data_IF_466586091213
#
_entry.id   IF_466586091213
#
_cell.length_a   1.000
_cell.length_b   1.000
_cell.length_c   1.000
_cell.angle_alpha   90.00
_cell.angle_beta   90.00
_cell.angle_gamma   90.00
#
_symmetry.space_group_name_H-M   'P 1'
#
loop_
_entity.id
_entity.type
_entity.pdbx_description
1 polymer ?
#
# COMPACT_ATOMS: atom_id res chain seq x y z
N UNK A 1 15.00 15.04 -2.14
CA UNK A 1 15.80 16.21 -0.75
C UNK A 1 17.09 15.94 -0.67
N UNK A 2 18.08 16.10 -0.41
CA UNK A 2 18.99 15.43 -0.04
C UNK A 2 19.24 15.61 1.12
N UNK A 3 18.23 16.61 2.16
CA UNK A 3 17.61 16.38 3.53
C UNK A 3 17.24 15.27 3.65
N UNK A 4 17.69 15.39 4.69
CA UNK A 4 17.56 13.40 5.46
C UNK A 4 15.34 13.63 6.10
N UNK A 5 15.17 15.06 5.74
CA UNK A 5 13.28 15.15 6.34
C UNK A 5 12.38 15.42 4.53
N UNK A 6 11.48 15.13 5.10
CA UNK A 6 10.15 14.96 3.77
C UNK A 6 9.28 15.93 4.09
N UNK A 7 8.65 17.17 4.12
CA UNK A 7 7.69 17.91 4.59
C UNK A 7 6.22 17.07 3.93
N UNK A 8 4.98 17.26 4.15
CA UNK A 8 4.19 16.76 4.05
C UNK A 8 3.34 16.76 2.62
N UNK A 9 3.53 17.70 2.17
CA UNK A 9 2.48 18.03 0.84
C UNK A 9 3.74 16.99 -0.39
N UNK A 10 4.90 17.28 -0.04
CA UNK A 10 6.09 16.37 -0.90
C UNK A 10 6.13 14.89 -0.40
N UNK A 11 5.69 14.34 0.47
CA UNK A 11 5.51 13.41 0.95
C UNK A 11 4.67 12.19 -0.02
N UNK A 12 3.19 13.39 0.31
CA UNK A 12 1.91 12.90 -0.65
C UNK A 12 2.04 12.75 -2.04
N UNK A 13 2.48 13.61 -2.47
CA UNK A 13 2.85 13.61 -4.03
C UNK A 13 4.04 12.41 -4.53
N UNK A 14 4.87 12.28 -3.45
CA UNK A 14 5.83 10.90 -3.72
C UNK A 14 5.00 9.66 -3.79
N UNK A 15 4.32 9.92 -2.41
CA UNK A 15 3.87 8.24 -2.02
C UNK A 15 2.76 7.80 -2.91
N UNK A 16 1.71 8.60 -3.40
CA UNK A 16 0.74 8.58 -4.05
C UNK A 16 1.05 8.10 -5.45
N UNK A 17 2.31 8.30 -6.24
CA UNK A 17 3.41 8.39 -7.57
C UNK A 17 3.62 6.69 -7.26
N UNK A 18 4.07 6.53 -6.35
CA UNK A 18 4.83 5.02 -5.77
C UNK A 18 3.12 4.27 -5.67
N UNK A 19 1.86 4.23 -4.94
CA UNK A 19 1.22 4.03 -4.87
C UNK A 19 0.32 3.43 -6.63
N UNK A 20 0.60 4.00 -7.10
CA UNK A 20 -0.45 4.46 -8.41
C UNK A 20 0.61 3.21 -9.08
N UNK A 21 1.64 3.75 -9.30
CA UNK A 21 2.56 2.89 -9.87
C UNK A 21 2.24 1.18 -9.53
N UNK A 22 2.37 1.00 -8.13
CA UNK A 22 2.17 -0.50 -7.90
C UNK A 22 0.81 -1.24 -8.27
N UNK A 23 -0.28 -0.22 -8.00
CA UNK A 23 -1.66 -0.65 -8.48
C UNK A 23 -1.83 -1.13 -9.68
N UNK A 24 -0.91 -0.25 -10.86
CA UNK A 24 -0.60 -0.76 -12.22
C UNK A 24 0.17 -2.08 -12.18
N UNK A 25 0.88 -2.06 -11.85
CA UNK A 25 2.08 -3.80 -11.42
C UNK A 25 0.40 -4.81 -10.82
N UNK A 26 -0.02 -4.52 -9.92
CA UNK A 26 -0.88 -5.65 -9.41
C UNK A 26 -2.47 -5.82 -10.68
N UNK A 27 -2.37 -4.62 -10.92
CA UNK A 27 -3.83 -4.81 -12.16
C UNK A 27 -3.20 -5.84 -13.48
N UNK A 28 -1.99 -5.39 -13.92
CA UNK A 28 -1.01 -6.54 -14.80
C UNK A 28 -1.46 -7.73 -14.58
N UNK A 29 -0.58 -7.83 -13.27
CA UNK A 29 -0.82 -9.20 -12.97
C UNK A 29 -2.06 -10.14 -12.95
N UNK A 30 -3.06 -9.50 -12.34
CA UNK A 30 -4.48 -10.27 -12.19
C UNK A 30 -4.91 -10.53 -13.47
N UNK A 31 -4.60 -9.14 -14.53
CA UNK A 31 -5.41 -9.39 -16.27
C UNK A 31 -4.59 -10.32 -17.05
N UNK A 32 -3.48 -10.85 -16.17
CA UNK A 32 -2.33 -11.69 -17.66
C UNK A 32 -2.44 -12.47 -16.67
N UNK A 33 -2.58 -12.97 -15.35
CA UNK A 33 -2.14 -13.98 -14.88
C UNK A 33 -1.08 -14.45 -14.42
N UNK A 34 -0.53 -15.68 -14.18
CA UNK A 34 1.26 -16.13 -14.54
C UNK A 34 1.78 -15.97 -15.51
N UNK A 35 2.52 -14.96 -15.58
CA UNK A 35 3.16 -15.01 -16.96
C UNK A 35 4.61 -15.09 -16.56
N UNK A 36 5.61 -14.38 -17.91
CA UNK A 36 6.86 -14.49 -18.16
C UNK A 36 7.08 -13.04 -17.27
N UNK A 37 6.35 -12.16 -17.73
CA UNK A 37 6.50 -10.16 -16.93
C UNK A 37 6.18 -10.64 -15.58
N UNK A 38 5.66 -11.92 -14.69
CA UNK A 38 5.44 -12.05 -13.01
C UNK A 38 6.43 -11.74 -12.29
N UNK A 39 8.25 -12.32 -12.80
CA UNK A 39 9.03 -12.28 -12.27
C UNK A 39 9.79 -10.58 -11.90
N UNK A 40 9.69 -10.22 -13.61
CA UNK A 40 10.44 -8.72 -13.75
C UNK A 40 9.47 -7.69 -12.59
N UNK A 41 8.14 -7.71 -12.87
CA UNK A 41 7.02 -7.25 -11.99
C UNK A 41 7.35 -7.21 -10.50
N UNK A 42 7.39 -8.30 -10.38
CA UNK A 42 8.04 -8.65 -8.51
C UNK A 42 9.19 -7.97 -8.02
N UNK A 43 10.06 -7.98 -8.96
CA UNK A 43 11.50 -6.92 -8.80
C UNK A 43 11.05 -5.19 -8.64
N UNK A 44 10.36 -5.32 -9.72
CA UNK A 44 9.85 -3.86 -9.30
C UNK A 44 8.95 -3.36 -8.55
N UNK A 45 8.43 -4.38 -8.01
CA UNK A 45 7.58 -4.02 -6.82
C UNK A 45 8.54 -4.38 -5.42
N UNK A 46 9.38 -5.04 -5.19
CA UNK A 46 10.30 -4.66 -4.43
C UNK A 46 10.86 -3.59 -4.17
N UNK A 47 11.67 -2.83 -5.59
CA UNK A 47 11.95 -1.52 -5.31
C UNK A 47 11.12 -0.40 -5.25
N UNK A 48 9.99 -0.53 -4.99
CA UNK A 48 8.98 0.07 -4.97
C UNK A 48 8.71 0.07 -3.30
N UNK A 49 8.21 -1.29 -2.63
CA UNK A 49 8.41 -1.19 -1.56
C UNK A 49 9.41 -0.76 -0.83
N UNK A 50 10.71 -0.67 -1.12
CA UNK A 50 12.10 0.04 -0.70
C UNK A 50 11.91 1.71 -0.64
N UNK A 51 11.46 1.88 -1.72
CA UNK A 51 11.04 3.24 -2.12
C UNK A 51 9.95 3.67 -0.98
N UNK A 52 9.01 3.20 -0.59
CA UNK A 52 8.17 3.45 0.48
C UNK A 52 8.73 3.39 1.54
N UNK A 53 9.24 2.60 1.99
CA UNK A 53 10.10 2.59 3.50
C UNK A 53 10.86 4.31 3.22
N UNK A 54 11.93 3.82 2.89
CA UNK A 54 12.77 5.27 2.41
C UNK A 54 11.88 6.13 2.42
N UNK A 55 10.64 6.75 1.84
CA UNK A 55 9.80 7.94 2.18
C UNK A 55 9.34 8.08 3.50
N UNK A 56 9.05 7.05 3.99
CA UNK A 56 8.38 7.25 5.22
C UNK A 56 9.35 7.48 6.16
N UNK A 57 10.19 6.71 6.44
CA UNK A 57 11.33 6.98 7.15
C UNK A 57 12.03 8.44 7.06
N UNK A 58 11.96 9.12 5.84
CA UNK A 58 12.11 10.93 5.98
C UNK A 58 10.37 11.54 6.70
N UNK A 59 9.52 10.92 6.33
CA UNK A 59 8.50 11.69 7.35
C UNK A 59 8.88 11.96 8.28
N UNK A 60 8.50 10.57 9.35
CA UNK A 60 9.24 10.58 10.33
C UNK A 60 10.34 10.60 11.03
N UNK A 61 11.02 11.38 10.27
CA UNK A 61 12.80 11.98 10.67
C UNK A 61 11.51 13.59 10.34
N UNK A 62 11.22 13.95 9.76
CA UNK A 62 10.21 15.60 9.37
C UNK A 62 9.77 15.69 10.72
N UNK A 63 9.10 14.85 11.92
CA UNK A 63 8.38 14.88 12.73
C UNK A 63 8.84 14.89 13.87
N UNK A 64 10.71 14.36 13.44
CA UNK A 64 11.17 14.33 15.13
C UNK A 64 11.79 13.39 15.43
N UNK A 65 11.11 11.94 14.86
CA UNK A 65 10.76 10.69 15.16
C UNK A 65 11.61 9.97 14.83
N UNK A 66 12.00 8.88 15.11
CA UNK A 66 13.38 7.54 14.57
C UNK A 66 12.83 7.06 13.29
N UNK A 67 13.67 6.69 12.30
CA UNK A 67 13.29 5.91 11.40
C UNK A 67 12.56 4.46 11.68
N UNK A 68 13.16 3.89 13.14
CA UNK A 68 12.91 2.99 13.29
C UNK A 68 11.27 2.58 13.45
N UNK A 69 10.62 3.79 13.66
CA UNK A 69 9.23 3.60 14.03
C UNK A 69 8.23 2.86 12.63
N UNK A 70 9.20 3.32 11.49
CA UNK A 70 8.91 2.52 9.86
C UNK A 70 7.93 1.27 10.57
N UNK A 71 8.89 0.39 11.32
CA UNK A 71 8.99 -1.08 11.79
C UNK A 71 7.84 -1.43 12.54
N UNK A 72 7.61 -0.93 13.37
CA UNK A 72 6.10 -0.23 14.16
C UNK A 72 4.93 -0.49 13.21
N UNK A 73 5.42 0.68 12.38
CA UNK A 73 4.11 0.84 11.62
C UNK A 73 3.41 -0.12 10.45
N UNK A 74 4.86 -0.76 9.99
CA UNK A 74 4.86 -1.60 8.60
C UNK A 74 4.10 -3.25 9.80
N UNK A 75 4.89 -3.18 10.58
CA UNK A 75 3.95 -4.49 11.34
C UNK A 75 2.11 -4.25 11.57
N UNK A 76 2.13 -3.03 12.59
CA UNK A 76 0.86 -2.37 12.94
C UNK A 76 -0.29 -2.84 11.29
N UNK A 77 0.67 -2.34 10.78
CA UNK A 77 -0.49 -1.71 9.30
C UNK A 77 -0.55 -3.30 8.29
N UNK A 78 0.49 -4.81 8.20
CA UNK A 78 0.35 -5.64 7.82
C UNK A 78 -0.57 -6.53 8.53
N UNK A 79 -0.77 -6.32 9.88
CA UNK A 79 -1.81 -6.91 10.78
C UNK A 79 -3.09 -6.73 10.08
N UNK A 80 -3.40 -5.25 9.87
CA UNK A 80 -4.76 -4.49 9.48
C UNK A 80 -5.34 -5.25 8.27
N UNK A 81 -3.89 -5.20 6.98
CA UNK A 81 -4.07 -5.97 5.99
C UNK A 81 -4.37 -7.31 5.92
N UNK A 82 -3.81 -8.33 7.13
CA UNK A 82 -4.30 -9.54 7.44
C UNK A 82 -5.49 -10.05 7.70
N UNK A 83 -6.15 -9.02 8.75
CA UNK A 83 -7.49 -9.19 9.07
C UNK A 83 -8.65 -8.78 8.21
N UNK A 84 -8.07 -7.88 7.47
CA UNK A 84 -9.22 -7.54 6.65
C UNK A 84 -9.13 -8.53 5.58
N UNK A 85 -7.99 -8.97 5.03
CA UNK A 85 -8.28 -10.21 3.79
C UNK A 85 -8.68 -11.58 4.15
N UNK A 86 -8.57 -11.74 5.78
CA UNK A 86 -9.23 -12.87 6.31
C UNK A 86 -10.79 -12.87 6.37
N UNK A 87 -10.86 -11.55 6.97
CA UNK A 87 -12.72 -10.95 6.44
C UNK A 87 -13.41 -10.90 5.24
N UNK A 88 -12.34 -10.66 4.02
CA UNK A 88 -12.69 -10.85 2.57
C UNK A 88 -12.90 -12.29 1.91
N UNK A 89 -12.27 -13.25 2.60
CA UNK A 89 -11.61 -14.57 2.03
C UNK A 89 -12.96 -15.01 2.57
N UNK A 90 -13.67 -14.91 3.61
CA UNK A 90 -14.94 -15.43 4.27
C UNK A 90 -15.72 -15.28 3.71
N UNK A 91 -15.71 -14.04 3.35
CA UNK A 91 -16.93 -13.57 2.70
C UNK A 91 -17.71 -14.23 1.14
N UNK A 92 -16.63 -13.47 0.45
CA UNK A 92 -16.54 -13.49 -0.83
C UNK A 92 -15.82 -15.03 -1.62
N UNK A 93 -14.56 -15.19 -1.08
CA UNK A 93 -14.58 -16.87 -1.38
C UNK A 93 -15.12 -17.96 -0.49
N UNK A 94 -15.95 -17.25 0.82
CA UNK A 94 -16.63 -18.33 1.10
C UNK A 94 -18.14 -18.65 -0.04
N UNK A 95 -18.50 -17.98 -0.37
CA UNK A 95 -19.87 -17.43 -1.34
C UNK A 95 -19.23 -18.39 -2.51
N UNK A 96 -18.37 -18.00 -3.36
CA UNK A 96 -18.15 -19.40 -3.97
C UNK A 96 -17.86 -20.75 -3.78
N UNK A 97 -16.76 -20.80 -2.96
CA UNK A 97 -16.77 -22.10 -2.32
C UNK A 97 -18.07 -22.84 -2.19
N UNK A 98 -18.92 -22.12 -1.09
CA UNK A 98 -20.24 -22.77 -0.78
C UNK A 98 -21.54 -23.35 -1.81
N UNK A 99 -21.16 -22.28 -3.30
CA UNK A 99 -21.75 -22.89 -4.40
C UNK A 99 -21.16 -24.11 -5.26
N UNK A 100 -19.67 -24.34 -5.07
CA UNK A 100 -19.02 -25.55 -5.48
C UNK A 100 -19.14 -26.62 -4.53
N UNK A 101 -20.10 -26.58 -3.28
CA UNK A 101 -20.22 -27.76 -2.68
C UNK A 101 -21.61 -27.93 -2.58
N UNK A 102 -22.23 -27.34 -3.74
CA UNK A 102 -24.17 -27.65 -3.99
C UNK A 102 -23.90 -28.18 -5.67
N UNK A 103 -22.70 -27.37 -6.23
CA UNK A 103 -23.12 -27.92 -7.37
C UNK A 103 -22.04 -28.52 -8.06
N UNK A 104 -21.78 -29.88 -8.21
CA UNK A 104 -20.24 -30.39 -8.52
C UNK A 104 -20.32 -30.07 -10.08
N UNK A 105 -20.95 -29.83 -11.06
CA UNK A 105 -21.00 -29.63 -12.28
C UNK A 105 -19.88 -28.23 -12.21
N UNK A 106 -20.39 -26.92 -11.19
CA UNK A 106 -20.01 -25.76 -11.17
C UNK A 106 -18.59 -25.92 -10.83
N UNK A 107 -18.12 -26.94 -9.48
CA UNK A 107 -16.73 -26.90 -9.25
C UNK A 107 -15.82 -27.73 -10.24
N UNK A 108 -16.06 -28.24 -10.88
CA UNK A 108 -15.22 -29.08 -12.00
C UNK A 108 -15.34 -28.05 -13.30
N UNK A 109 -16.15 -26.79 -13.36
CA UNK A 109 -16.03 -25.56 -14.65
C UNK A 109 -14.72 -25.35 -14.52
N UNK A 110 -14.31 -24.72 -15.71
CA UNK A 110 -13.35 -23.52 -15.43
C UNK A 110 -13.34 -22.24 -15.06
N UNK A 111 -15.00 -22.24 -14.47
CA UNK A 111 -15.82 -20.94 -14.36
C UNK A 111 -15.39 -20.41 -12.72
N UNK A 112 -15.41 -21.64 -12.09
CA UNK A 112 -14.87 -21.97 -10.69
C UNK A 112 -13.83 -21.01 -10.48
N UNK A 113 -12.33 -21.29 -11.12
CA UNK A 113 -11.47 -20.85 -10.96
C UNK A 113 -10.83 -19.43 -11.34
N UNK A 114 -11.89 -19.30 -12.29
CA UNK A 114 -11.53 -17.51 -12.83
C UNK A 114 -12.99 -16.83 -11.24
N UNK A 115 -14.24 -17.22 -10.83
CA UNK A 115 -14.92 -16.78 -9.80
C UNK A 115 -13.72 -16.62 -8.59
N UNK A 116 -13.41 -17.82 -8.13
CA UNK A 116 -12.65 -17.68 -6.95
C UNK A 116 -11.45 -17.00 -7.33
N UNK A 117 -10.80 -16.21 -8.10
CA UNK A 117 -9.86 -15.31 -8.82
C UNK A 117 -10.34 -13.82 -8.00
N UNK A 118 -11.57 -13.95 -8.83
CA UNK A 118 -12.21 -12.48 -8.67
C UNK A 118 -12.89 -12.32 -7.17
N UNK A 119 -13.42 -13.19 -6.57
CA UNK A 119 -13.83 -13.03 -5.22
C UNK A 119 -12.75 -12.73 -4.01
N UNK A 120 -11.71 -13.08 -4.83
CA UNK A 120 -9.80 -13.08 -3.81
C UNK A 120 -9.53 -11.55 -4.09
N UNK A 121 -8.81 -11.66 -5.33
CA UNK A 121 -8.45 -10.41 -6.39
C UNK A 121 -8.91 -8.71 -6.23
N UNK A 122 -10.09 -9.08 -6.38
CA UNK A 122 -11.20 -7.82 -6.56
C UNK A 122 -11.33 -7.31 -5.86
N UNK A 123 -11.53 -7.78 -4.47
CA UNK A 123 -12.33 -7.08 -3.12
C UNK A 123 -11.06 -6.87 -2.39
N UNK A 124 -9.82 -7.81 -2.58
CA UNK A 124 -8.81 -7.60 -1.99
C UNK A 124 -7.76 -6.12 -2.40
N UNK A 125 -7.84 -6.30 -3.86
CA UNK A 125 -6.61 -4.82 -3.88
C UNK A 125 -7.44 -3.29 -3.79
N UNK A 126 -9.09 -3.74 -3.72
CA UNK A 126 -9.62 -2.31 -3.20
C UNK A 126 -9.31 -2.30 -2.10
N UNK A 127 -9.43 -3.14 -1.15
CA UNK A 127 -9.19 -3.33 0.19
C UNK A 127 -7.87 -3.10 0.19
N UNK A 128 -7.05 -3.36 -0.29
CA UNK A 128 -5.44 -3.07 0.05
C UNK A 128 -5.08 -1.35 -0.75
N UNK A 129 -6.05 -0.94 -1.66
CA UNK A 129 -5.95 0.61 -1.85
C UNK A 129 -6.61 1.41 -0.89
N UNK A 130 -7.90 0.85 -0.46
CA UNK A 130 -8.57 1.99 0.47
C UNK A 130 -7.56 1.89 1.84
N UNK A 131 -6.80 0.81 2.04
CA UNK A 131 -6.20 1.37 3.72
C UNK A 131 -4.52 1.61 2.76
N UNK A 132 -3.68 1.27 2.27
CA UNK A 132 -2.51 2.40 1.81
C UNK A 132 -3.30 3.87 1.26
N UNK A 133 -3.97 4.01 1.30
CA UNK A 133 -4.51 5.43 0.69
C UNK A 133 -4.50 6.08 2.57
N UNK A 134 -5.31 5.42 3.52
CA UNK A 134 -5.59 5.60 4.58
C UNK A 134 -4.26 5.52 5.21
N UNK A 135 -3.45 5.04 5.14
CA UNK A 135 -1.82 5.01 5.72
C UNK A 135 -1.05 6.40 5.52
N UNK A 136 -1.04 6.60 4.03
CA UNK A 136 -0.46 7.47 3.23
C UNK A 136 -1.03 8.57 3.47
N UNK A 137 -2.53 8.63 3.72
CA UNK A 137 -3.11 9.85 4.46
C UNK A 137 -3.05 10.18 5.44
N UNK A 138 -2.54 8.98 7.00
CA UNK A 138 -2.39 9.55 8.35
C UNK A 138 -0.53 9.76 8.40
N UNK A 139 0.04 9.58 7.75
CA UNK A 139 1.85 9.78 7.02
C UNK A 139 1.80 11.24 7.20
N UNK A 140 1.00 12.07 6.16
CA UNK A 140 0.90 13.00 5.55
C UNK A 140 0.39 14.43 6.60
N UNK A 141 -0.65 13.47 7.46
CA UNK A 141 -1.24 15.06 8.15
C UNK A 141 -0.76 14.65 9.61
N UNK A 142 0.93 13.55 9.84
CA UNK A 142 1.30 14.10 11.16
C UNK A 142 2.17 15.38 11.00
N UNK A 143 2.30 16.00 12.32
CA UNK A 143 2.79 17.32 12.64
C UNK A 143 3.91 17.34 12.49
N UNK A 144 4.41 18.21 11.45
CA UNK A 144 5.81 18.52 11.28
C UNK A 144 7.21 19.45 12.89
N UNK A 145 8.06 18.73 12.68
CA UNK A 145 9.20 19.32 13.52
C UNK A 145 9.50 20.94 13.17
N UNK A 146 8.64 21.71 13.75
CA UNK A 146 9.24 23.29 13.12
C UNK A 146 10.45 23.81 13.35
N UNK A 147 11.35 22.91 14.37
CA UNK A 147 12.50 23.42 14.86
C UNK A 147 13.81 22.35 13.69
N UNK A 148 14.97 22.73 13.75
CA UNK A 148 16.01 22.31 13.21
C UNK A 148 16.18 21.04 13.95
N UNK A 149 16.15 19.54 14.11
CA UNK A 149 16.57 18.51 14.14
C UNK A 149 17.45 18.22 14.30
N UNK A 150 17.82 16.36 14.76
CA UNK A 150 19.08 15.93 14.20
C UNK A 150 19.09 15.17 12.61
N UNK A 151 17.77 15.83 12.04
CA UNK A 151 18.07 15.29 10.91
C UNK A 151 17.71 16.52 9.47
N UNK A 152 18.04 17.84 10.30
CA UNK A 152 18.06 18.43 9.56
C UNK A 152 17.55 19.80 9.67
N UNK A 153 17.59 21.25 9.10
CA UNK A 153 16.66 21.99 9.35
C UNK A 153 15.03 22.04 8.85
N UNK A 154 13.80 22.51 9.44
CA UNK A 154 12.56 22.61 8.84
C UNK A 154 12.42 22.68 7.63
N UNK A 155 11.43 21.59 7.41
CA UNK A 155 11.17 21.63 5.89
C UNK A 155 10.13 22.38 5.63
N UNK A 156 9.48 23.46 6.33
CA UNK A 156 8.66 24.44 6.11
C UNK A 156 9.79 26.04 6.41
N UNK A 157 10.03 26.43 5.10
CA UNK A 157 10.77 27.86 5.11
C UNK A 157 10.49 29.05 4.65
N UNK A 158 9.50 28.72 4.53
CA UNK A 158 8.51 29.94 4.13
C UNK A 158 7.00 29.92 4.84
N UNK A 159 6.70 31.51 5.59
CA UNK A 159 4.58 31.92 6.05
C UNK A 159 4.14 31.40 5.03
N UNK A 160 4.53 31.24 3.79
CA UNK A 160 3.74 30.62 2.52
C UNK A 160 2.65 29.78 2.26
N UNK A 161 3.48 28.56 2.96
CA UNK A 161 2.89 27.16 2.42
C UNK A 161 1.77 26.18 3.09
N UNK A 162 0.83 27.35 3.88
CA UNK A 162 0.15 26.49 4.62
C UNK A 162 -1.22 25.85 4.15
N UNK A 163 -1.54 26.58 2.24
CA UNK A 163 -2.79 25.48 1.72
C UNK A 163 -2.88 25.98 0.23
N UNK A 164 -1.96 24.37 -0.45
CA UNK A 164 -2.04 24.97 -2.07
C UNK A 164 -2.17 23.23 -2.24
#
# INVERSE_FOLDING_TARGET
>A
SPAGRIGPGNFWRGYIIILAVSLIIQVINVLMGPSALSMPLGLVSLVLYWCTIAVFVKRLHDTGATGWWVVAIAGGWTLVMLVGVAIILGIFAGDVMSTAMQDESYAQSPQFMRDMQDAIFVPGTALGLVINIALGFIMANLRSDPNTNAYGPPTMTSPGDTFS
#
